data_IF_491825683277
#
_entry.id   IF_491825683277
#
_cell.length_a   1.000
_cell.length_b   1.000
_cell.length_c   1.000
_cell.angle_alpha   90.00
_cell.angle_beta   90.00
_cell.angle_gamma   90.00
#
_symmetry.space_group_name_H-M   'P 1'
#
loop_
_entity.id
_entity.type
_entity.pdbx_description
1 polymer ?
#
# COMPACT_ATOMS: atom_id res chain seq x y z
N UNK A 1 -20.73 -7.17 5.17
CA UNK A 1 -20.08 -6.73 6.00
C UNK A 1 -19.19 -7.91 6.67
N UNK A 2 -18.14 -7.54 7.14
CA UNK A 2 -17.53 -8.70 7.89
C UNK A 2 -17.76 -9.07 9.26
N UNK A 3 -17.00 -9.68 9.57
CA UNK A 3 -18.49 -10.73 11.20
C UNK A 3 -18.62 -10.24 12.40
N UNK A 4 -20.12 -9.35 12.38
CA UNK A 4 -20.76 -8.54 13.41
C UNK A 4 -20.17 -8.93 15.02
N UNK A 5 -19.31 -10.03 15.35
CA UNK A 5 -18.75 -10.24 16.80
C UNK A 5 -17.48 -10.83 16.53
N UNK A 6 -16.54 -10.40 15.31
CA UNK A 6 -15.33 -11.43 14.94
C UNK A 6 -14.41 -10.42 16.09
N UNK A 7 -14.54 -8.95 16.40
CA UNK A 7 -13.48 -8.50 16.98
C UNK A 7 -13.70 -9.13 18.28
N UNK A 8 -14.62 -9.53 18.98
CA UNK A 8 -14.55 -10.21 20.07
C UNK A 8 -14.03 -11.55 19.97
N UNK A 9 -14.38 -12.44 18.92
CA UNK A 9 -13.64 -14.12 18.91
C UNK A 9 -12.96 -14.17 18.56
N UNK A 10 -11.58 -13.48 17.77
CA UNK A 10 -10.51 -13.33 16.89
C UNK A 10 -9.69 -12.24 17.86
N UNK A 11 -8.18 -12.43 18.33
CA UNK A 11 -7.70 -11.67 18.76
C UNK A 11 -6.78 -10.94 17.77
N UNK A 12 -6.18 -9.92 18.23
CA UNK A 12 -5.66 -8.80 17.00
C UNK A 12 -4.12 -9.90 16.86
N UNK A 13 -3.85 -9.90 15.68
CA UNK A 13 -2.18 -10.39 15.30
C UNK A 13 -2.21 -9.29 13.93
N UNK A 14 -0.79 -9.52 13.94
CA UNK A 14 0.12 -8.70 13.36
C UNK A 14 1.23 -9.58 12.71
N UNK A 15 1.63 -9.12 11.43
CA UNK A 15 2.54 -9.91 10.66
C UNK A 15 3.61 -10.26 11.45
N UNK A 16 3.98 -11.17 11.58
CA UNK A 16 4.99 -12.37 12.65
C UNK A 16 6.33 -11.70 12.06
N UNK A 17 7.30 -11.28 13.10
CA UNK A 17 8.83 -10.99 12.97
C UNK A 17 9.21 -12.06 12.95
N UNK A 18 10.53 -11.89 12.52
CA UNK A 18 11.55 -13.20 12.69
C UNK A 18 12.01 -12.84 14.25
N UNK A 19 12.41 -14.02 14.59
CA UNK A 19 13.53 -13.95 15.82
C UNK A 19 14.50 -13.21 16.25
N UNK A 20 15.07 -12.08 17.48
CA UNK A 20 16.39 -11.45 17.25
C UNK A 20 17.58 -12.22 16.69
N UNK A 21 17.79 -13.40 17.25
CA UNK A 21 19.11 -14.29 16.74
C UNK A 21 18.87 -14.51 14.65
N UNK A 22 17.67 -14.17 14.38
CA UNK A 22 18.00 -14.31 13.01
C UNK A 22 18.00 -12.65 12.44
N UNK A 23 17.58 -11.69 12.94
CA UNK A 23 17.24 -10.36 12.76
C UNK A 23 18.60 -9.59 12.60
N UNK A 24 19.45 -10.08 13.74
CA UNK A 24 20.72 -9.10 13.89
C UNK A 24 21.80 -9.34 13.16
N UNK A 25 21.30 -10.90 11.88
CA UNK A 25 22.22 -11.49 11.24
C UNK A 25 22.69 -10.54 9.60
N UNK A 26 21.71 -9.65 9.74
CA UNK A 26 21.74 -8.49 8.39
C UNK A 26 20.86 -7.53 8.66
N UNK A 27 20.41 -6.26 7.74
CA UNK A 27 19.75 -5.52 7.55
C UNK A 27 18.16 -5.74 6.44
N UNK A 28 17.88 -7.05 6.24
CA UNK A 28 16.94 -6.77 5.51
C UNK A 28 15.42 -6.96 5.87
N UNK A 29 13.88 -7.10 5.56
CA UNK A 29 12.94 -7.12 5.92
C UNK A 29 13.16 -8.18 6.40
N UNK A 30 12.02 -8.16 8.26
CA UNK A 30 11.78 -9.17 8.68
C UNK A 30 10.57 -10.05 9.13
N UNK A 31 9.55 -9.52 8.66
CA UNK A 31 8.13 -9.68 8.68
C UNK A 31 7.42 -10.37 7.48
N UNK A 32 6.80 -11.50 7.83
CA UNK A 32 6.36 -12.17 6.70
C UNK A 32 4.98 -12.15 6.63
N UNK A 33 3.95 -11.61 5.81
CA UNK A 33 2.22 -11.69 5.52
C UNK A 33 1.80 -12.99 6.62
N UNK A 34 0.97 -12.37 7.23
CA UNK A 34 -0.11 -13.80 7.76
C UNK A 34 -0.61 -15.16 7.08
N UNK A 35 -0.49 -15.77 7.04
CA UNK A 35 -1.60 -16.91 6.67
C UNK A 35 -2.72 -16.71 6.25
N UNK A 36 -2.99 -17.18 4.72
CA UNK A 36 -4.72 -16.62 4.49
C UNK A 36 -5.61 -16.71 5.08
N UNK A 37 -5.56 -17.53 6.05
CA UNK A 37 -6.38 -18.44 7.23
C UNK A 37 -6.96 -17.15 8.04
N UNK A 38 -5.32 -16.82 8.51
CA UNK A 38 -5.10 -16.20 10.18
C UNK A 38 -5.56 -14.68 9.40
N UNK A 39 -5.22 -14.20 8.08
CA UNK A 39 -5.73 -12.92 7.65
C UNK A 39 -6.77 -12.90 7.49
N UNK A 40 -7.96 -13.95 7.23
CA UNK A 40 -9.48 -14.19 6.84
C UNK A 40 -9.86 -13.53 8.38
N UNK A 41 -9.08 -14.39 9.40
CA UNK A 41 -9.34 -13.84 10.79
C UNK A 41 -9.79 -12.58 11.16
N UNK A 42 -8.58 -11.85 10.51
CA UNK A 42 -7.88 -10.36 11.13
C UNK A 42 -9.57 -9.77 10.33
N UNK A 43 -9.57 -9.98 8.91
CA UNK A 43 -10.38 -9.07 7.94
C UNK A 43 -11.98 -9.13 9.08
N UNK A 44 -12.15 -10.31 9.28
CA UNK A 44 -13.20 -10.62 10.61
C UNK A 44 -13.55 -9.85 11.72
N UNK A 45 -12.35 -9.45 12.03
CA UNK A 45 -12.36 -8.78 12.84
C UNK A 45 -12.70 -6.97 13.30
N UNK A 46 -13.20 -6.35 11.19
CA UNK A 46 -13.45 -5.20 11.26
C UNK A 46 -15.28 -5.27 11.53
N UNK A 47 -15.93 -4.19 12.18
CA UNK A 47 -17.14 -4.40 12.45
C UNK A 47 -18.21 -3.90 11.29
N UNK A 48 -17.20 -2.90 10.35
CA UNK A 48 -18.41 -2.52 9.31
C UNK A 48 -19.19 -1.33 9.41
N UNK A 49 -18.27 -0.39 10.57
CA UNK A 49 -18.74 0.86 10.76
C UNK A 49 -20.08 2.03 10.13
N UNK A 50 -20.81 2.27 10.39
CA UNK A 50 -21.77 2.78 9.40
C UNK A 50 -21.08 4.28 9.67
N UNK A 51 -20.14 4.32 10.22
CA UNK A 51 -19.35 6.02 9.81
C UNK A 51 -18.01 5.25 10.22
N UNK A 52 -17.32 4.80 9.05
CA UNK A 52 -16.10 4.22 9.69
C UNK A 52 -14.78 5.16 9.83
N UNK A 53 -14.49 5.74 11.16
CA UNK A 53 -12.98 6.60 11.14
C UNK A 53 -12.29 5.91 10.66
N UNK A 54 -11.87 5.06 10.33
CA UNK A 54 -10.37 4.20 10.08
C UNK A 54 -10.64 4.84 8.54
N UNK A 55 -11.44 4.94 7.68
CA UNK A 55 -11.48 5.63 6.67
C UNK A 55 -11.55 7.22 6.47
N UNK A 56 -12.24 7.63 7.25
CA UNK A 56 -12.53 8.95 7.09
C UNK A 56 -10.90 9.99 7.71
N UNK A 57 -10.38 10.47 6.60
CA UNK A 57 -9.35 11.20 6.55
C UNK A 57 -9.42 12.34 7.20
N UNK A 58 -10.16 12.71 8.74
CA UNK A 58 -10.18 14.15 8.99
C UNK A 58 -9.30 14.72 9.60
N UNK A 59 -9.00 16.70 9.11
CA UNK A 59 -8.17 17.20 9.63
C UNK A 59 -8.75 17.53 11.37
N UNK A 60 -8.12 17.19 12.15
CA UNK A 60 -8.41 17.46 13.78
C UNK A 60 -7.98 18.44 14.29
N UNK A 61 -7.65 19.60 14.13
CA UNK A 61 -6.64 21.26 14.23
C UNK A 61 -5.50 20.53 13.56
N UNK A 62 -4.13 20.47 13.58
CA UNK A 62 -2.87 19.91 13.09
C UNK A 62 -2.63 18.85 12.78
N UNK A 63 -3.61 17.91 13.10
CA UNK A 63 -3.08 16.18 13.07
C UNK A 63 -4.42 16.06 12.21
N UNK A 64 -4.35 14.49 11.41
CA UNK A 64 -5.12 13.81 10.34
C UNK A 64 -5.17 12.60 11.35
N UNK A 65 -7.20 12.12 11.65
CA UNK A 65 -7.45 10.71 12.33
C UNK A 65 -7.76 10.39 10.80
N UNK A 66 -7.52 8.90 11.08
CA UNK A 66 -7.93 7.91 10.07
C UNK A 66 -7.17 8.05 8.68
N UNK A 67 -7.21 7.29 7.61
CA UNK A 67 -6.49 6.82 6.46
C UNK A 67 -6.64 8.26 5.43
N UNK A 68 -5.37 9.55 5.22
CA UNK A 68 -5.44 10.42 4.56
C UNK A 68 -5.95 9.83 2.96
N UNK A 69 -5.45 8.76 2.44
CA UNK A 69 -6.19 8.48 1.20
C UNK A 69 -7.53 8.25 0.71
N UNK A 70 -8.29 8.26 2.32
CA UNK A 70 -9.76 7.40 2.18
C UNK A 70 -9.87 6.45 2.09
N UNK A 71 -8.47 5.22 2.49
CA UNK A 71 -8.66 3.75 1.92
C UNK A 71 -9.92 2.73 2.30
N UNK A 72 -10.78 2.29 1.20
CA UNK A 72 -11.92 1.73 1.79
C UNK A 72 -11.98 0.48 2.25
N UNK A 73 -11.67 0.64 3.56
CA UNK A 73 -11.12 -0.49 4.74
C UNK A 73 -12.21 -1.29 4.79
N UNK A 74 -13.12 -0.87 5.15
CA UNK A 74 -13.97 -1.67 5.66
C UNK A 74 -14.68 -2.58 4.57
N UNK A 75 -14.89 -2.36 3.38
CA UNK A 75 -14.77 -3.02 2.34
C UNK A 75 -14.34 -4.08 1.93
N UNK A 76 -12.78 -4.02 1.93
CA UNK A 76 -11.51 -4.72 1.34
C UNK A 76 -11.37 -5.89 2.58
N UNK A 77 -11.86 -5.44 4.06
CA UNK A 77 -11.47 -6.14 5.38
C UNK A 77 -12.40 -7.40 5.20
N UNK A 78 -13.71 -7.01 4.48
CA UNK A 78 -15.24 -7.88 4.52
C UNK A 78 -14.32 -8.84 3.19
N UNK A 79 -13.74 -8.62 2.00
CA UNK A 79 -13.34 -8.92 0.93
C UNK A 79 -12.22 -10.24 1.44
N UNK A 80 -11.57 -10.17 2.17
CA UNK A 80 -10.81 -11.05 2.92
C UNK A 80 -10.99 -11.69 3.55
N UNK A 81 -11.85 -11.56 4.66
CA UNK A 81 -13.22 -12.80 5.15
C UNK A 81 -13.80 -13.60 4.52
N UNK A 82 -14.13 -12.91 3.33
CA UNK A 82 -15.05 -14.13 2.70
C UNK A 82 -14.01 -14.90 1.52
N UNK A 83 -12.55 -14.48 1.63
CA UNK A 83 -11.61 -15.08 0.73
C UNK A 83 -11.77 -14.78 -0.71
N UNK A 84 -12.18 -13.31 -1.00
CA UNK A 84 -12.29 -12.60 -2.23
C UNK A 84 -11.08 -12.23 -2.54
N UNK A 85 -9.96 -12.72 -2.21
CA UNK A 85 -8.56 -11.83 -2.90
C UNK A 85 -8.60 -11.12 -4.16
N UNK A 86 -8.54 -11.46 -5.19
CA UNK A 86 -8.97 -10.34 -6.40
C UNK A 86 -9.32 -9.36 -5.56
N UNK A 87 -10.74 -9.06 -5.31
CA UNK A 87 -11.66 -8.29 -5.18
C UNK A 87 -11.03 -7.63 -3.96
N UNK A 88 -10.46 -7.93 -3.11
CA UNK A 88 -10.01 -7.01 -2.43
C UNK A 88 -8.71 -6.05 -2.34
N UNK A 89 -7.61 -7.32 -3.43
CA UNK A 89 -6.84 -6.26 -4.06
C UNK A 89 -7.36 -5.08 -5.13
N UNK A 90 -8.71 -5.09 -5.90
CA UNK A 90 -9.03 -4.16 -6.73
C UNK A 90 -9.56 -3.10 -5.85
N UNK A 91 -9.87 -3.24 -4.66
CA UNK A 91 -11.00 -2.85 -4.08
C UNK A 91 -9.54 -1.71 -3.42
N UNK A 92 -8.82 -2.39 -2.96
CA UNK A 92 -7.88 -1.56 -2.68
C UNK A 92 -7.21 -0.70 -3.41
N UNK A 93 -6.84 -0.90 -4.68
CA UNK A 93 -6.21 -0.11 -5.58
C UNK A 93 -7.26 0.97 -6.02
N UNK A 94 -8.38 0.85 -5.32
CA UNK A 94 -8.86 2.02 -6.46
C UNK A 94 -8.45 3.83 -5.45
N UNK A 95 -7.87 3.08 -4.49
CA UNK A 95 -7.85 4.92 -3.31
C UNK A 95 -5.96 4.71 -2.96
N UNK A 96 -5.39 3.67 -2.98
CA UNK A 96 -3.80 3.55 -2.82
C UNK A 96 -3.04 2.59 -4.20
N UNK A 97 -2.21 3.90 -4.30
CA UNK A 97 -1.43 3.27 -5.77
C UNK A 97 -0.84 2.62 -5.46
N UNK A 98 0.32 2.55 -4.17
CA UNK A 98 0.85 1.60 -4.30
C UNK A 98 0.91 1.37 -2.26
N UNK A 99 0.17 -0.02 -2.11
CA UNK A 99 -0.14 -0.55 -1.03
C UNK A 99 1.23 -1.37 -0.51
N UNK A 100 2.10 -1.99 -1.54
CA UNK A 100 3.35 -2.81 -1.36
C UNK A 100 4.18 -1.36 -0.20
N UNK A 101 3.77 -0.36 -0.39
CA UNK A 101 4.58 0.76 0.06
C UNK A 101 4.24 1.25 1.43
N UNK A 102 2.66 1.44 1.20
CA UNK A 102 2.01 1.78 2.85
C UNK A 102 2.01 0.73 3.63
N UNK A 103 1.80 -0.90 3.38
CA UNK A 103 1.63 -1.86 4.51
C UNK A 103 3.18 -1.66 4.87
N UNK A 104 4.13 -1.36 4.46
CA UNK A 104 5.20 -1.49 5.02
C UNK A 104 5.56 -0.30 6.12
N UNK A 105 5.38 0.85 5.71
CA UNK A 105 6.06 2.16 6.03
C UNK A 105 4.93 3.07 6.73
N UNK A 106 3.74 3.10 6.13
CA UNK A 106 2.50 4.14 6.77
C UNK A 106 2.26 4.07 8.42
N UNK A 107 2.53 4.83 9.13
CA UNK A 107 2.50 4.99 10.72
C UNK A 107 0.75 4.40 11.06
N UNK A 108 -0.12 4.17 9.88
CA UNK A 108 -1.29 3.05 10.34
C UNK A 108 -2.71 4.13 11.17
N UNK A 109 -2.64 5.90 10.78
CA UNK A 109 -3.48 6.38 11.08
C UNK A 109 -4.64 5.87 11.64
N UNK A 110 -5.11 4.86 10.59
CA UNK A 110 -6.66 4.47 10.02
C UNK A 110 -6.57 3.17 11.49
N UNK A 111 -5.39 2.27 11.82
CA UNK A 111 -5.89 2.01 13.33
C UNK A 111 -5.95 2.50 14.42
N UNK A 112 -5.43 4.38 14.54
CA UNK A 112 -5.19 4.90 16.04
C UNK A 112 -6.76 4.85 15.76
N UNK A 113 -7.67 5.59 14.88
CA UNK A 113 -8.89 5.97 14.25
C UNK A 113 -10.06 4.48 14.29
N UNK A 114 -9.47 3.58 14.88
CA UNK A 114 -10.63 2.26 14.83
C UNK A 114 -11.15 2.32 16.34
N UNK A 115 -12.53 2.03 15.73
CA UNK A 115 -13.46 2.29 16.57
C UNK A 115 -13.25 0.47 17.70
N UNK A 116 -12.68 -0.36 17.45
CA UNK A 116 -12.22 -1.29 18.08
C UNK A 116 -11.52 -0.90 18.94
N UNK A 117 -10.64 -0.09 18.82
CA UNK A 117 -9.26 0.47 19.86
C UNK A 117 -10.18 1.15 20.72
N UNK A 118 -11.47 1.29 20.71
CA UNK A 118 -11.89 1.90 22.16
C UNK A 118 -12.11 0.89 22.98
N UNK A 119 -12.32 -0.13 22.86
CA UNK A 119 -12.80 -0.90 24.27
C UNK A 119 -11.70 -2.69 23.57
N UNK A 120 -10.75 -2.65 22.96
CA UNK A 120 -9.81 -3.20 22.93
C UNK A 120 -9.08 -2.85 22.05
N UNK A 121 -8.42 -4.21 21.16
CA UNK A 121 -7.24 -3.92 19.93
C UNK A 121 -7.71 -3.54 18.74
N UNK A 122 -7.62 -2.54 18.12
CA UNK A 122 -7.95 -2.25 16.74
C UNK A 122 -7.61 -3.47 15.80
N UNK A 123 -8.57 -3.42 14.40
CA UNK A 123 -8.31 -4.33 13.51
C UNK A 123 -6.56 -3.88 13.01
N UNK A 124 -6.10 -4.79 12.91
CA UNK A 124 -4.69 -4.86 11.65
C UNK A 124 -4.68 -4.66 10.76
N UNK A 125 -5.30 -3.22 10.54
CA UNK A 125 -5.28 -2.66 9.14
C UNK A 125 -3.88 -2.64 7.80
N UNK A 126 -2.87 -2.58 8.49
CA UNK A 126 -1.60 -2.59 8.00
C UNK A 126 -1.48 -4.11 7.33
N UNK A 127 -1.48 -4.88 8.42
CA UNK A 127 -1.46 -6.30 8.03
C UNK A 127 -2.22 -6.90 7.17
N UNK A 128 -3.30 -6.39 6.74
CA UNK A 128 -4.03 -7.04 6.55
C UNK A 128 -4.00 -6.54 4.65
N UNK A 129 -3.50 -4.86 4.52
CA UNK A 129 -3.21 -4.60 3.39
C UNK A 129 -1.68 -5.28 3.19
N UNK A 130 -0.76 -5.70 3.79
CA UNK A 130 0.06 -6.25 3.19
C UNK A 130 -0.18 -7.72 3.10
N UNK A 131 -0.91 -8.26 3.36
CA UNK A 131 -1.78 -9.51 3.56
C UNK A 131 -2.30 -9.73 1.82
N UNK A 132 -2.86 -8.79 1.48
CA UNK A 132 -3.47 -8.37 -0.19
C UNK A 132 -2.92 -8.38 -1.36
N UNK A 133 -1.78 -7.30 -0.76
CA UNK A 133 -0.70 -7.10 -1.86
C UNK A 133 0.36 -8.32 -2.12
N UNK A 134 1.06 -8.98 -1.00
CA UNK A 134 1.61 -9.74 -1.23
C UNK A 134 1.07 -11.01 -1.88
N UNK A 135 -0.37 -11.05 -1.39
CA UNK A 135 -1.33 -12.17 -2.36
C UNK A 135 -1.61 -11.63 -3.65
N UNK A 136 -1.13 -10.75 -4.09
CA UNK A 136 -1.74 -10.27 -5.30
C UNK A 136 -0.74 -10.34 -6.16
N UNK A 137 0.87 -10.05 -5.96
CA UNK A 137 1.58 -10.64 -6.33
C UNK A 137 2.50 -11.95 -6.81
N UNK A 138 1.84 -12.96 -5.70
CA UNK A 138 1.85 -14.26 -5.79
C UNK A 138 1.15 -14.94 -6.87
N UNK A 139 -0.07 -14.23 -6.64
CA UNK A 139 -1.08 -14.56 -7.68
C UNK A 139 -1.14 -14.31 -9.20
N UNK A 140 -0.31 -13.18 -9.33
CA UNK A 140 -0.03 -12.73 -10.77
C UNK A 140 -1.11 -11.97 -11.07
N UNK A 141 -2.14 -11.05 -10.08
CA UNK A 141 -3.02 -9.70 -9.77
C UNK A 141 -1.98 -8.43 -10.15
N UNK A 142 -1.30 -8.63 -9.69
CA UNK A 142 -0.36 -7.13 -9.35
C UNK A 142 0.36 -6.74 -11.13
N UNK A 143 0.39 -8.07 -12.00
CA UNK A 143 0.92 -7.53 -13.10
C UNK A 143 0.31 -6.07 -13.94
N UNK A 144 1.03 -5.82 -15.06
CA UNK A 144 1.26 -4.43 -15.46
C UNK A 144 0.04 -4.72 -16.41
N UNK A 145 -0.51 -3.09 -16.38
CA UNK A 145 -2.30 -2.84 -16.78
C UNK A 145 -2.29 -1.76 -17.93
N UNK A 146 -1.62 -2.46 -18.96
CA UNK A 146 -1.35 -1.27 -20.22
C UNK A 146 -2.74 -0.45 -20.50
N UNK A 147 -2.56 1.16 -20.56
CA UNK A 147 -3.87 1.62 -20.86
C UNK A 147 -4.38 0.54 -22.70
N UNK A 148 -5.34 1.04 -22.52
CA UNK A 148 -6.08 0.51 -23.92
C UNK A 148 -6.32 1.45 -24.93
N UNK A 149 -6.54 2.52 -24.33
CA UNK A 149 -6.18 3.62 -25.37
C UNK A 149 -5.42 5.06 -24.57
N UNK A 150 -4.51 5.56 -25.68
CA UNK A 150 -3.75 6.16 -25.84
C UNK A 150 -4.03 7.98 -26.11
N UNK A 151 -4.49 8.82 -24.88
CA UNK A 151 -4.81 10.10 -25.46
C UNK A 151 -3.92 10.85 -26.44
N UNK A 152 -2.50 11.02 -26.40
CA UNK A 152 -1.70 11.71 -27.35
C UNK A 152 -0.86 12.80 -26.52
N UNK A 153 -1.76 12.90 -24.92
CA UNK A 153 -0.96 14.12 -24.10
C UNK A 153 0.67 13.21 -23.77
N UNK A 154 1.41 14.39 -23.78
CA UNK A 154 2.80 13.78 -23.16
C UNK A 154 2.57 14.86 -21.72
N UNK A 155 3.05 13.97 -20.50
CA UNK A 155 3.40 14.50 -18.95
C UNK A 155 4.43 14.41 -18.66
N UNK A 156 4.73 15.30 -18.72
CA UNK A 156 6.68 15.54 -17.96
C UNK A 156 6.35 15.58 -16.39
N UNK A 157 7.11 14.43 -15.45
CA UNK A 157 6.65 14.70 -13.98
C UNK A 157 8.31 14.66 -13.26
N UNK A 158 8.76 15.82 -12.50
CA UNK A 158 9.97 15.82 -11.83
C UNK A 158 10.07 15.63 -10.45
N UNK A 159 11.06 14.43 -10.39
CA UNK A 159 11.16 13.93 -9.12
C UNK A 159 10.22 12.37 -8.96
N UNK A 160 11.08 11.24 -8.80
CA UNK A 160 10.46 9.73 -8.76
C UNK A 160 9.97 9.62 -6.88
N UNK A 161 10.07 10.62 -5.94
CA UNK A 161 9.78 10.22 -5.33
C UNK A 161 7.85 10.11 -4.92
N UNK A 162 7.30 9.26 -3.70
CA UNK A 162 6.31 8.57 -3.90
C UNK A 162 5.09 9.52 -4.61
N UNK A 163 5.15 11.10 -4.20
CA UNK A 163 3.75 11.89 -5.20
C UNK A 163 3.78 11.75 -6.73
N UNK A 164 5.49 12.05 -6.72
CA UNK A 164 5.93 11.62 -8.35
C UNK A 164 5.23 10.32 -8.97
N UNK A 165 5.64 9.12 -8.30
CA UNK A 165 5.35 7.82 -8.83
C UNK A 165 3.31 7.75 -8.65
N UNK A 166 2.86 8.51 -7.88
CA UNK A 166 1.53 8.30 -7.41
C UNK A 166 0.53 9.29 -8.84
N UNK A 167 1.22 10.51 -9.07
CA UNK A 167 1.16 11.28 -10.52
C UNK A 167 1.34 10.29 -11.70
N UNK A 168 2.36 9.85 -11.67
CA UNK A 168 2.53 8.84 -12.70
C UNK A 168 1.81 7.47 -13.09
N UNK A 169 1.48 6.86 -12.41
CA UNK A 169 0.72 6.02 -11.80
C UNK A 169 -1.04 5.91 -13.01
N UNK A 170 -1.37 7.70 -11.44
CA UNK A 170 -2.60 7.95 -12.17
C UNK A 170 -2.97 8.06 -13.54
N UNK A 171 -1.82 8.76 -13.90
CA UNK A 171 -1.86 10.01 -15.26
C UNK A 171 -2.26 8.56 -16.50
N UNK A 172 -0.88 7.59 -16.27
CA UNK A 172 -0.67 6.33 -17.34
C UNK A 172 -1.68 6.03 -17.16
N UNK A 173 -2.39 5.60 -16.12
CA UNK A 173 -3.77 4.99 -16.41
C UNK A 173 -4.66 5.30 -16.82
N UNK A 174 -4.92 6.80 -17.42
CA UNK A 174 -5.57 7.54 -18.14
C UNK A 174 -5.47 7.53 -19.26
N UNK A 175 -3.79 7.10 -19.90
CA UNK A 175 -3.41 6.88 -21.10
C UNK A 175 -2.70 8.20 -21.95
N UNK A 176 -2.28 8.57 -20.59
CA UNK A 176 -1.48 10.01 -21.04
C UNK A 176 -0.09 9.10 -21.06
N UNK A 177 0.95 9.99 -21.70
CA UNK A 177 1.93 8.72 -22.19
C UNK A 177 3.30 10.09 -20.93
N UNK A 178 3.56 9.61 -20.37
CA UNK A 178 3.83 10.04 -18.47
C UNK A 178 5.44 9.52 -19.15
N UNK A 179 6.57 10.73 -18.74
CA UNK A 179 8.32 10.52 -18.49
C UNK A 179 8.07 11.12 -17.31
N UNK A 180 9.16 10.26 -16.20
CA UNK A 180 9.15 10.91 -14.95
C UNK A 180 11.13 11.07 -14.76
N UNK A 181 11.35 12.85 -14.63
CA UNK A 181 12.43 13.24 -14.54
C UNK A 181 12.52 12.74 -13.03
N UNK A 182 14.51 12.50 -12.55
CA UNK A 182 14.51 11.80 -11.77
C UNK A 182 16.36 12.42 -11.46
N UNK A 183 16.73 13.17 -10.60
CA UNK A 183 17.96 13.55 -10.71
C UNK A 183 18.90 13.04 -10.23
N UNK A 184 18.79 11.52 -9.75
CA UNK A 184 19.78 10.81 -8.52
C UNK A 184 19.20 10.07 -10.02
N UNK A 185 20.51 8.55 -9.61
CA UNK A 185 20.76 7.44 -10.39
C UNK A 185 19.73 6.41 -10.23
N UNK A 186 19.01 6.17 -9.01
CA UNK A 186 17.13 5.35 -8.96
C UNK A 186 16.61 5.93 -8.91
N UNK A 187 15.31 5.84 -9.36
CA UNK A 187 14.03 5.70 -9.09
C UNK A 187 13.29 5.48 -8.25
N UNK A 188 12.82 6.43 -6.93
CA UNK A 188 12.13 6.27 -5.91
C UNK A 188 12.65 7.03 -4.64
N UNK A 189 13.10 7.77 -4.88
CA UNK A 189 13.40 9.27 -4.22
C UNK A 189 13.82 9.00 -2.38
N UNK A 190 13.13 9.00 -1.48
CA UNK A 190 12.89 8.59 -0.13
C UNK A 190 12.82 7.21 -0.08
N UNK A 191 11.99 6.96 -0.29
CA UNK A 191 11.87 5.09 -0.57
C UNK A 191 13.06 4.84 -0.74
N UNK A 192 13.73 4.96 -1.78
CA UNK A 192 15.23 4.38 -2.20
C UNK A 192 16.58 4.72 -1.26
N UNK A 193 16.35 5.70 -1.07
CA UNK A 193 17.56 6.39 -0.52
C UNK A 193 17.50 6.44 1.13
N UNK A 194 15.77 6.92 1.82
CA UNK A 194 15.94 7.14 2.99
C UNK A 194 15.23 6.32 4.00
N UNK A 195 14.07 5.44 3.13
CA UNK A 195 14.49 3.97 4.32
C UNK A 195 15.14 3.04 4.32
N UNK A 196 15.48 2.83 5.48
CA UNK A 196 16.34 1.32 5.65
C UNK A 196 15.57 0.14 4.94
N UNK A 197 16.78 -0.78 4.52
CA UNK A 197 15.93 -2.11 3.81
C UNK A 197 15.27 -3.29 4.71
N UNK A 198 15.31 -2.84 6.42
CA UNK A 198 14.51 -3.69 7.37
C UNK A 198 13.35 -3.12 7.38
N UNK A 199 13.09 -2.01 6.65
CA UNK A 199 11.62 -1.03 6.99
C UNK A 199 10.79 -1.54 5.43
N UNK A 200 11.70 -1.88 4.53
CA UNK A 200 11.23 -1.49 3.08
C UNK A 200 12.41 -2.04 2.04
N UNK A 201 12.56 -3.30 1.63
CA UNK A 201 13.92 -3.64 0.52
C UNK A 201 13.52 -3.10 -0.66
N UNK A 202 14.48 -2.92 -1.37
CA UNK A 202 14.96 -2.16 -2.21
C UNK A 202 14.07 -2.70 -3.66
N UNK A 203 14.59 -3.95 -3.45
CA UNK A 203 13.54 -4.83 -4.82
C UNK A 203 11.98 -4.78 -4.94
N UNK A 204 11.52 -4.45 -3.11
CA UNK A 204 9.75 -4.46 -3.74
C UNK A 204 9.55 -2.88 -4.52
N UNK A 205 10.46 -2.09 -4.64
CA UNK A 205 10.54 -0.56 -4.97
C UNK A 205 11.20 -1.18 -6.67
N UNK A 206 11.71 -2.00 -6.85
CA UNK A 206 11.90 -2.13 -7.97
C UNK A 206 10.95 -3.16 -9.01
N UNK A 207 10.59 -3.60 -8.14
CA UNK A 207 9.32 -4.67 -8.60
C UNK A 207 8.48 -3.66 -8.92
N UNK A 208 8.15 -2.38 -8.19
CA UNK A 208 6.90 -1.81 -8.83
C UNK A 208 7.48 -0.89 -9.65
N UNK A 209 8.41 -0.25 -10.12
CA UNK A 209 9.12 0.58 -11.00
C UNK A 209 8.95 -0.23 -12.44
N UNK A 210 9.15 -1.56 -12.05
CA UNK A 210 9.38 -2.94 -13.40
C UNK A 210 7.92 -2.58 -14.02
N UNK A 211 6.86 -2.84 -12.96
CA UNK A 211 5.43 -2.76 -13.22
C UNK A 211 5.30 -1.53 -14.00
N UNK A 212 5.63 -0.45 -13.49
CA UNK A 212 5.10 1.19 -14.10
C UNK A 212 5.51 1.26 -15.56
N UNK A 213 7.23 0.69 -15.82
CA UNK A 213 7.83 0.55 -17.16
C UNK A 213 7.23 -0.23 -18.03
N UNK A 214 6.65 -1.33 -17.92
CA UNK A 214 5.51 -2.55 -18.41
C UNK A 214 4.18 -1.56 -19.14
N UNK A 215 3.88 -0.84 -18.04
CA UNK A 215 2.72 0.08 -17.97
C UNK A 215 2.87 0.70 -19.26
N UNK A 216 4.12 1.64 -19.28
CA UNK A 216 4.91 2.35 -20.47
C UNK A 216 5.30 3.87 -19.84
N UNK A 217 5.05 3.83 -18.80
CA UNK A 217 5.67 4.99 -17.68
C UNK A 217 7.61 5.24 -18.24
N UNK A 218 7.89 6.28 -18.81
CA UNK A 218 9.40 6.53 -18.76
C UNK A 218 10.10 7.06 -17.46
N UNK A 219 10.82 6.14 -17.33
CA UNK A 219 12.04 6.87 -16.19
C UNK A 219 13.05 7.30 -16.88
N UNK A 220 13.62 8.77 -16.15
CA UNK A 220 15.20 9.45 -17.14
C UNK A 220 15.79 9.75 -16.18
N UNK A 221 16.29 8.92 -15.59
CA UNK A 221 17.16 9.12 -14.37
C UNK A 221 18.70 9.85 -14.59
N UNK A 222 19.01 10.35 -13.53
CA UNK A 222 20.48 11.06 -13.68
C UNK A 222 20.47 12.70 -14.35
N UNK A 223 19.03 12.96 -14.34
CA UNK A 223 18.31 14.45 -15.23
C UNK A 223 17.63 15.07 -14.17
N UNK A 224 18.39 16.12 -14.12
CA UNK A 224 18.12 17.34 -13.22
C UNK A 224 17.51 18.37 -13.72
N UNK A 225 16.05 18.58 -13.80
CA UNK A 225 15.48 19.53 -14.29
C UNK A 225 15.74 20.96 -13.53
N UNK A 226 16.40 21.86 -15.11
CA UNK A 226 16.72 23.05 -14.57
C UNK A 226 18.02 23.48 -14.35
N UNK A 227 18.99 22.06 -14.18
CA UNK A 227 20.84 22.53 -14.84
C UNK A 227 20.65 22.11 -15.59
N UNK A 228 20.24 21.18 -16.25
CA UNK A 228 21.23 20.00 -17.54
C UNK A 228 20.11 21.03 -18.56
#
# INVERSE_FOLDING_TARGET
MGKPTGFMEYKREDAPAYSVKERIKNFDEFHDPLSKEDQQKQGARCMDCGVPFCQAGMQIGSAFSGCPLNNLIPEWNDLIYKGNWEQAYNRLKVTNNFPEFTSRVCPALCEKACTCGANGDAVSVRANEYGIIENAYEEGLADARIPKVRTGKKIAIIGSGPSGLAAADQLNQRGHSVTVFERNDRVGGLLMYGIPNMKLEKDVIERKINIMEEEGVTFETCSNVGKD
#
